data_IF_629544544364
#
_entry.id   IF_629544544364
#
_cell.length_a   1.000
_cell.length_b   1.000
_cell.length_c   1.000
_cell.angle_alpha   90.00
_cell.angle_beta   90.00
_cell.angle_gamma   90.00
#
_symmetry.space_group_name_H-M   'P 1'
#
loop_
_entity.id
_entity.type
_entity.pdbx_description
1 polymer ?
#
# COMPACT_ATOMS: atom_id res chain seq x y z
N UNK A 1 -0.78 2.80 0.32
CA UNK A 1 -0.19 3.24 -1.23
C UNK A 1 -1.43 4.42 -1.83
N UNK A 2 -1.49 5.15 -2.37
CA UNK A 2 -2.71 6.07 -2.55
C UNK A 2 -2.69 5.93 -4.45
N UNK A 3 -3.36 5.44 -4.87
CA UNK A 3 -3.44 5.71 -6.35
C UNK A 3 -2.51 4.61 -7.09
N UNK A 4 -1.61 3.13 -6.86
CA UNK A 4 -0.41 2.91 -7.08
C UNK A 4 -0.80 2.25 -8.99
N UNK A 5 0.15 3.18 -9.91
CA UNK A 5 0.73 2.87 -11.10
C UNK A 5 0.97 2.18 -11.52
N UNK A 6 2.23 1.24 -10.96
CA UNK A 6 3.44 0.51 -11.65
C UNK A 6 3.20 -1.05 -10.89
N UNK A 7 2.55 -2.10 -11.30
CA UNK A 7 2.24 -3.16 -10.85
C UNK A 7 4.05 -4.15 -10.04
N UNK A 8 4.93 -3.77 -10.43
CA UNK A 8 5.95 -4.47 -9.88
C UNK A 8 6.23 -3.33 -8.34
N UNK A 9 6.12 -2.55 -8.53
CA UNK A 9 6.38 -1.31 -7.40
C UNK A 9 5.21 -2.26 -6.01
N UNK A 10 4.32 -2.03 -6.46
CA UNK A 10 3.02 -2.68 -5.64
C UNK A 10 2.96 -4.37 -5.00
N UNK A 11 3.99 -4.94 -5.85
CA UNK A 11 4.33 -6.28 -5.52
C UNK A 11 5.59 -5.92 -4.95
N UNK A 12 6.56 -5.64 -4.93
CA UNK A 12 7.79 -4.93 -3.75
C UNK A 12 7.18 -4.64 -2.62
N UNK A 13 5.86 -3.55 -2.45
CA UNK A 13 6.12 -3.06 -1.25
C UNK A 13 4.85 -4.49 -0.35
N UNK A 14 4.26 -5.19 -1.34
CA UNK A 14 3.56 -5.79 -0.89
C UNK A 14 4.36 -7.08 0.05
N UNK A 15 5.90 -8.07 -0.72
CA UNK A 15 6.61 -8.10 0.01
C UNK A 15 7.21 -7.88 1.55
N UNK A 16 7.58 -6.79 1.40
CA UNK A 16 8.25 -5.99 2.53
C UNK A 16 6.96 -6.03 3.82
N UNK A 17 5.88 -5.38 3.18
CA UNK A 17 4.92 -5.88 4.36
C UNK A 17 4.42 -7.33 5.04
N UNK A 18 4.52 -8.04 3.95
CA UNK A 18 4.79 -9.39 4.39
C UNK A 18 6.07 -9.80 5.60
N UNK A 19 7.19 -9.27 5.08
CA UNK A 19 8.09 -9.43 6.05
C UNK A 19 8.48 -8.14 7.19
N UNK A 20 7.87 -7.81 7.20
CA UNK A 20 7.68 -6.71 8.52
C UNK A 20 6.41 -6.91 9.52
N UNK A 21 5.46 -7.81 9.09
CA UNK A 21 4.12 -7.90 9.99
C UNK A 21 3.43 -6.43 9.56
N UNK A 22 3.78 -5.52 8.02
CA UNK A 22 2.47 -4.26 7.93
C UNK A 22 1.70 -4.52 7.54
N UNK A 23 0.82 -3.59 7.77
CA UNK A 23 -0.70 -3.82 6.58
C UNK A 23 -0.15 -2.73 5.85
N UNK A 24 -0.62 -3.63 4.31
CA UNK A 24 -1.01 -2.42 3.29
C UNK A 24 -2.13 -2.30 2.91
N UNK A 25 -2.73 -1.06 2.61
CA UNK A 25 -3.21 -0.24 2.43
C UNK A 25 -3.27 -0.03 0.82
N UNK A 26 -4.13 -1.03 -0.26
CA UNK A 26 -4.00 -0.11 -1.47
C UNK A 26 -5.62 1.12 -1.98
N UNK A 27 -5.59 1.91 -2.39
CA UNK A 27 -6.34 2.79 -2.74
C UNK A 27 -6.72 3.32 -4.40
N UNK A 28 -7.90 3.22 -4.78
CA UNK A 28 -8.43 3.34 -5.92
C UNK A 28 -8.08 4.47 -6.32
N UNK A 29 -8.20 4.48 -7.58
CA UNK A 29 -8.04 3.37 -9.07
C UNK A 29 -6.26 2.87 -8.93
N UNK A 30 -6.48 1.77 -8.76
CA UNK A 30 -5.22 1.03 -9.11
C UNK A 30 -4.98 0.77 -10.66
N UNK A 31 -3.74 1.22 -11.08
CA UNK A 31 -3.21 1.75 -12.54
C UNK A 31 -2.98 -0.07 -13.38
N UNK A 32 -3.73 -0.87 -12.74
CA UNK A 32 -3.14 -2.55 -12.76
C UNK A 32 -3.90 -3.13 -12.32
N UNK A 33 -4.54 -4.77 -12.98
CA UNK A 33 -5.10 -5.63 -12.01
C UNK A 33 -4.18 -6.17 -11.29
N UNK A 34 -4.78 -6.54 -10.37
CA UNK A 34 -4.65 -7.33 -8.62
C UNK A 34 -4.76 -9.24 -9.20
N UNK A 35 -5.36 -9.30 -10.02
CA UNK A 35 -5.95 -10.53 -10.40
C UNK A 35 -4.68 -11.14 -11.75
N UNK A 36 -4.30 -10.27 -12.34
CA UNK A 36 -3.74 -10.50 -13.58
C UNK A 36 -2.80 -11.78 -13.27
N UNK A 37 -2.87 -12.83 -14.18
CA UNK A 37 -2.39 -14.33 -14.24
C UNK A 37 -1.11 -13.73 -14.20
N UNK A 38 -0.23 -12.79 -14.47
CA UNK A 38 1.24 -11.97 -14.76
C UNK A 38 1.49 -12.10 -12.60
N UNK A 39 0.79 -11.27 -12.10
CA UNK A 39 1.17 -11.12 -10.61
C UNK A 39 1.33 -12.71 -10.44
N UNK A 40 -0.08 -13.37 -10.13
CA UNK A 40 0.44 -14.52 -9.50
C UNK A 40 1.58 -15.50 -10.88
N UNK A 41 2.11 -15.64 -11.49
CA UNK A 41 3.21 -16.24 -12.61
C UNK A 41 4.56 -15.43 -11.88
N UNK A 42 4.58 -14.67 -11.44
CA UNK A 42 5.82 -13.92 -10.44
C UNK A 42 5.90 -14.36 -9.32
N UNK A 43 5.96 -15.37 -8.71
CA UNK A 43 6.02 -16.27 -7.80
C UNK A 43 5.34 -15.51 -6.42
N UNK A 44 4.22 -15.10 -6.44
CA UNK A 44 3.77 -14.01 -5.82
C UNK A 44 2.53 -14.92 -4.79
N UNK A 45 3.09 -16.01 -4.39
CA UNK A 45 1.80 -16.21 -3.09
C UNK A 45 2.21 -15.47 -2.14
N UNK A 46 2.63 -14.47 -1.74
CA UNK A 46 2.77 -13.26 -0.95
C UNK A 46 1.54 -13.19 -0.31
N UNK A 47 0.53 -12.84 -1.21
CA UNK A 47 -0.33 -12.15 -0.88
C UNK A 47 -1.58 -12.90 0.45
N UNK A 48 -0.76 -14.17 0.30
CA UNK A 48 -1.40 -15.09 1.45
C UNK A 48 -0.79 -14.53 3.06
N UNK A 49 -0.06 -13.73 3.24
CA UNK A 49 0.76 -13.41 3.78
C UNK A 49 1.22 -12.13 4.24
N UNK A 50 0.39 -11.18 3.62
CA UNK A 50 0.16 -9.68 4.12
C UNK A 50 -1.35 -9.70 4.13
N UNK A 51 -0.86 -9.08 5.25
CA UNK A 51 -2.80 -8.39 5.86
C UNK A 51 -2.68 -7.29 5.34
N UNK A 52 -3.56 -7.12 4.01
CA UNK A 52 -3.93 -6.25 3.07
C UNK A 52 -5.26 -5.45 3.14
N UNK A 53 -5.72 -4.50 2.78
CA UNK A 53 -6.84 -3.89 2.41
C UNK A 53 -6.91 -2.98 1.19
N UNK A 54 -7.79 -3.22 0.07
CA UNK A 54 -8.43 -2.20 -0.90
C UNK A 54 -9.81 -1.44 -0.24
N UNK A 55 -8.85 -0.24 -0.82
CA UNK A 55 -10.37 0.99 -0.44
C UNK A 55 -10.78 1.30 -1.66
N UNK A 56 -11.93 1.83 -1.76
CA UNK A 56 -12.63 2.74 -3.12
C UNK A 56 -12.30 4.09 -3.50
N UNK A 57 -11.88 4.76 -2.22
CA UNK A 57 -10.88 5.98 -2.34
C UNK A 57 -10.96 6.86 -1.11
N UNK A 58 -9.80 8.22 -1.12
CA UNK A 58 -9.30 8.45 0.04
C UNK A 58 -10.43 8.14 1.21
N UNK A 59 -11.30 9.01 1.19
CA UNK A 59 -12.53 9.50 2.45
C UNK A 59 -12.81 7.68 2.75
N UNK A 60 -13.50 6.64 1.81
CA UNK A 60 -13.17 5.86 2.95
C UNK A 60 -12.12 5.42 3.73
N UNK A 61 -10.91 5.76 3.19
CA UNK A 61 -9.85 5.05 3.77
C UNK A 61 -9.82 6.22 5.43
N UNK A 62 -9.76 7.22 5.21
CA UNK A 62 -9.63 7.82 6.34
C UNK A 62 -10.54 7.95 7.24
N UNK A 63 -12.03 7.56 6.81
CA UNK A 63 -12.94 7.66 7.33
C UNK A 63 -12.69 6.23 8.47
N UNK A 64 -11.87 5.16 7.77
CA UNK A 64 -11.73 3.99 8.75
C UNK A 64 -10.43 4.09 9.85
N UNK A 65 -9.97 5.06 10.08
CA UNK A 65 -8.51 5.53 10.78
C UNK A 65 -9.40 5.77 12.56
N UNK A 66 -9.38 5.12 13.72
CA UNK A 66 -9.46 5.70 14.56
C UNK A 66 -8.64 5.70 15.36
N UNK A 67 -9.00 6.98 15.98
CA UNK A 67 -8.77 8.21 17.42
C UNK A 67 -7.27 8.72 16.99
N UNK A 68 -5.87 8.35 17.81
CA UNK A 68 -5.31 9.19 17.45
C UNK A 68 -4.19 8.75 16.78
N UNK A 69 -4.60 7.62 15.46
CA UNK A 69 -3.71 7.63 14.69
C UNK A 69 -2.57 8.55 13.83
N UNK A 70 -1.48 8.27 13.89
CA UNK A 70 -0.86 9.57 12.95
C UNK A 70 -0.29 8.97 11.38
N UNK A 71 -0.53 10.26 10.81
CA UNK A 71 -0.67 9.95 9.47
C UNK A 71 0.48 10.72 9.30
N UNK A 72 1.08 9.85 8.66
CA UNK A 72 2.69 10.64 7.44
C UNK A 72 2.84 10.57 6.09
N UNK A 73 2.66 11.50 5.41
CA UNK A 73 2.45 11.70 3.85
C UNK A 73 3.75 11.93 3.46
N UNK A 74 4.25 11.57 2.78
CA UNK A 74 5.59 11.36 1.95
C UNK A 74 5.87 11.91 0.44
N UNK A 75 6.43 13.08 0.39
CA UNK A 75 6.72 14.16 -0.45
C UNK A 75 8.04 14.87 -0.92
N UNK A 76 8.42 15.15 -1.96
CA UNK A 76 9.21 15.36 -2.66
C UNK A 76 9.10 17.15 -2.00
N UNK A 77 10.09 17.76 -1.30
CA UNK A 77 9.41 19.02 -0.40
C UNK A 77 9.26 19.01 0.51
N UNK A 78 8.90 18.17 1.07
CA UNK A 78 8.06 18.21 2.61
C UNK A 78 8.97 19.13 3.87
N UNK A 79 7.96 19.71 5.05
CA UNK A 79 8.75 20.31 5.68
C UNK A 79 9.76 19.84 6.84
N UNK A 80 9.38 18.10 6.66
CA UNK A 80 10.37 17.33 8.03
C UNK A 80 10.63 16.44 6.89
N UNK A 81 12.53 16.04 7.59
CA UNK A 81 12.76 14.52 7.17
C UNK A 81 12.01 13.40 7.75
N UNK A 82 12.16 12.58 7.03
CA UNK A 82 11.24 11.34 7.57
C UNK A 82 12.49 11.02 9.24
N UNK A 83 13.59 11.12 9.15
CA UNK A 83 14.45 10.77 10.29
C UNK A 83 14.14 11.70 11.54
N UNK A 84 14.09 12.74 10.92
CA UNK A 84 13.83 14.02 11.72
C UNK A 84 12.20 14.05 12.55
N UNK A 85 11.52 13.14 12.68
CA UNK A 85 10.21 13.25 13.16
C UNK A 85 9.78 12.74 14.09
#
# INVERSE_FOLDING_TARGET
MVEPEIPPNTGNVARLCAATRTKLHLIEPLGFDLDDSRLKRAGMDYWQHVDWKKWPDWSAFAGSILGEAKLWFVESGGPTRYHDA
#
